data_IF_602612721037
#
_entry.id   IF_602612721037
#
_cell.length_a   1.000
_cell.length_b   1.000
_cell.length_c   1.000
_cell.angle_alpha   90.00
_cell.angle_beta   90.00
_cell.angle_gamma   90.00
#
_symmetry.space_group_name_H-M   'P 1'
#
loop_
_entity.id
_entity.type
_entity.pdbx_description
1 polymer ?
#
# COMPACT_ATOMS: atom_id res chain seq x y z
N UNK A 1 5.84 -7.13 -10.92
CA UNK A 1 5.15 -6.87 -10.69
C UNK A 1 3.91 -8.10 -11.27
N UNK A 2 4.13 -8.76 -12.60
CA UNK A 2 2.99 -9.34 -12.70
C UNK A 2 3.17 -10.29 -12.73
N UNK A 3 4.53 -11.01 -11.33
CA UNK A 3 4.11 -12.00 -10.68
C UNK A 3 3.77 -12.35 -9.31
N UNK A 4 3.68 -11.22 -8.86
CA UNK A 4 2.97 -10.77 -7.66
C UNK A 4 1.37 -10.82 -7.93
N UNK A 5 0.73 -10.31 -9.19
CA UNK A 5 -0.64 -10.42 -9.53
C UNK A 5 -0.74 -11.79 -9.58
N UNK A 6 -0.05 -12.85 -10.19
CA UNK A 6 -0.44 -14.20 -10.43
C UNK A 6 0.18 -14.84 -8.77
N UNK A 7 0.53 -14.61 -8.03
CA UNK A 7 0.43 -15.25 -6.94
C UNK A 7 -0.68 -14.93 -6.08
N UNK A 8 -1.80 -13.42 -6.16
CA UNK A 8 -2.61 -13.19 -5.69
C UNK A 8 -3.80 -13.53 -6.18
N UNK A 9 -3.91 -13.69 -7.23
CA UNK A 9 -4.76 -14.16 -8.49
C UNK A 9 -5.05 -16.06 -7.96
N UNK A 10 -4.27 -16.56 -7.30
CA UNK A 10 -4.04 -17.88 -7.31
C UNK A 10 -4.39 -18.12 -5.78
N UNK A 11 -4.76 -16.92 -4.52
CA UNK A 11 -4.87 -16.99 -3.76
C UNK A 11 -4.08 -17.36 -2.90
N UNK A 12 -2.16 -17.30 -2.89
CA UNK A 12 -1.45 -18.16 -2.61
C UNK A 12 -1.13 -17.24 -1.35
N UNK A 13 -1.15 -16.34 -0.60
CA UNK A 13 -0.95 -14.86 0.47
C UNK A 13 -0.23 -15.53 0.99
N UNK A 14 0.21 -16.92 1.59
CA UNK A 14 1.58 -17.19 2.59
C UNK A 14 2.75 -17.33 1.99
N UNK A 15 3.11 -17.05 0.09
CA UNK A 15 4.06 -16.92 0.36
C UNK A 15 4.09 -15.22 -0.20
N UNK A 16 3.18 -14.80 -0.32
CA UNK A 16 3.49 -13.39 -0.69
C UNK A 16 3.74 -12.45 0.76
N UNK A 17 3.49 -12.94 2.01
CA UNK A 17 3.65 -12.82 3.48
C UNK A 17 4.84 -12.85 3.15
N UNK A 18 5.59 -14.40 3.32
CA UNK A 18 7.10 -14.34 3.19
C UNK A 18 7.84 -13.57 2.57
N UNK A 19 7.79 -13.49 1.10
CA UNK A 19 8.61 -12.86 0.60
C UNK A 19 8.43 -10.75 1.10
N UNK A 20 7.13 -10.97 1.23
CA UNK A 20 7.24 -8.67 2.09
C UNK A 20 7.76 -8.88 3.06
N UNK A 21 8.16 -10.17 4.04
CA UNK A 21 8.83 -10.09 5.42
C UNK A 21 10.10 -10.45 5.28
N UNK A 22 10.65 -10.95 3.84
CA UNK A 22 11.97 -10.98 3.66
C UNK A 22 12.41 -9.86 3.54
N UNK A 23 11.74 -9.16 2.23
CA UNK A 23 11.90 -8.06 1.79
C UNK A 23 11.92 -6.93 2.83
N UNK A 24 11.36 -6.51 3.67
CA UNK A 24 11.67 -6.00 5.12
C UNK A 24 12.70 -5.79 5.50
N UNK A 25 12.87 -7.23 6.01
CA UNK A 25 14.29 -7.67 6.63
C UNK A 25 15.50 -6.92 6.02
N UNK A 26 15.39 -7.35 4.74
CA UNK A 26 16.12 -6.58 3.81
C UNK A 26 16.94 -5.51 4.00
N UNK A 27 15.60 -4.43 3.79
CA UNK A 27 15.76 -3.12 3.79
C UNK A 27 16.19 -2.70 5.27
N UNK A 28 15.48 -3.68 6.28
CA UNK A 28 16.35 -3.02 7.55
C UNK A 28 17.70 -3.40 7.77
N UNK A 29 18.24 -4.23 7.33
CA UNK A 29 19.77 -4.80 6.92
C UNK A 29 20.70 -3.69 5.75
N UNK A 30 19.98 -3.00 5.00
CA UNK A 30 20.50 -1.80 4.44
C UNK A 30 20.79 -0.64 5.47
N UNK A 31 19.69 -0.26 6.34
CA UNK A 31 19.75 0.71 6.97
C UNK A 31 21.20 1.03 8.24
N UNK A 32 21.11 -0.63 8.42
CA UNK A 32 21.83 -1.04 9.11
C UNK A 32 23.70 -1.21 8.77
N UNK A 33 23.60 -1.52 7.08
CA UNK A 33 24.38 -0.73 6.74
C UNK A 33 25.11 0.39 6.06
N UNK A 34 23.97 1.36 5.58
CA UNK A 34 24.45 2.83 5.96
C UNK A 34 24.79 3.09 6.80
N UNK A 35 24.95 3.16 8.06
CA UNK A 35 25.57 3.79 9.55
C UNK A 35 27.06 3.00 9.78
N UNK A 36 27.67 1.98 9.10
CA UNK A 36 28.81 1.49 8.98
C UNK A 36 28.91 2.25 8.17
N UNK A 37 28.88 2.36 6.75
CA UNK A 37 29.42 2.57 5.86
C UNK A 37 29.85 4.46 5.79
N UNK A 38 30.88 4.08 4.98
CA UNK A 38 32.04 5.63 4.84
C UNK A 38 31.49 6.22 3.52
N UNK A 39 30.85 5.40 2.64
CA UNK A 39 30.21 5.60 1.38
C UNK A 39 29.36 6.99 1.59
N UNK A 40 29.00 7.72 -0.01
CA UNK A 40 28.11 8.28 0.21
C UNK A 40 27.04 7.71 0.39
N UNK A 41 25.93 8.03 1.65
CA UNK A 41 24.93 7.21 1.80
C UNK A 41 23.92 7.44 0.90
N UNK A 42 23.83 8.22 0.05
CA UNK A 42 22.76 8.16 -0.63
C UNK A 42 22.89 7.31 -2.12
N UNK A 43 23.95 7.33 -2.52
CA UNK A 43 23.98 5.96 -3.49
C UNK A 43 24.19 4.97 -2.81
N UNK A 44 24.97 4.36 -1.89
CA UNK A 44 25.14 3.15 -1.83
C UNK A 44 23.42 3.09 -1.32
N UNK A 45 22.98 3.40 -0.56
CA UNK A 45 21.32 3.37 -0.22
C UNK A 45 20.15 2.77 -1.73
N UNK A 46 20.66 3.98 -2.64
CA UNK A 46 19.93 3.51 -4.16
C UNK A 46 20.60 2.05 -4.87
N UNK A 47 22.17 2.36 -4.55
CA UNK A 47 22.22 1.02 -4.98
C UNK A 47 21.93 -0.29 -4.68
N UNK A 48 21.66 -0.70 -2.91
CA UNK A 48 21.38 -1.74 -2.26
C UNK A 48 20.31 -1.84 -2.39
N UNK A 49 19.07 -0.54 -2.48
CA UNK A 49 17.93 -0.93 -2.59
C UNK A 49 17.45 -1.29 -4.06
N UNK A 50 17.97 -1.07 -5.27
CA UNK A 50 17.50 -1.64 -6.45
C UNK A 50 18.12 -2.93 -6.69
N UNK A 51 19.45 -3.47 -5.57
CA UNK A 51 19.74 -5.49 -5.50
C UNK A 51 18.43 -6.05 -4.83
N UNK A 52 18.28 -5.06 -3.78
CA UNK A 52 17.13 -6.43 -3.04
C UNK A 52 16.10 -6.39 -3.74
N UNK A 53 15.33 -5.39 -4.49
CA UNK A 53 14.22 -5.32 -5.47
C UNK A 53 14.40 -6.31 -6.53
N UNK A 54 15.59 -6.23 -7.20
CA UNK A 54 15.71 -7.23 -7.70
C UNK A 54 15.93 -8.66 -7.73
N UNK A 55 16.58 -8.82 -6.56
CA UNK A 55 16.29 -10.18 -5.51
C UNK A 55 15.39 -10.50 -5.28
N UNK A 56 14.29 -9.69 -5.26
CA UNK A 56 13.04 -9.82 -4.73
C UNK A 56 12.11 -10.23 -6.12
N UNK A 57 12.32 -10.03 -7.13
CA UNK A 57 11.84 -10.01 -8.22
C UNK A 57 12.20 -11.31 -9.14
N UNK A 58 13.54 -11.63 -8.70
CA UNK A 58 13.65 -12.98 -9.48
C UNK A 58 13.45 -14.10 -8.10
N UNK A 59 13.26 -14.04 -6.91
CA UNK A 59 12.19 -15.04 -6.22
C UNK A 59 10.91 -15.28 -6.80
N UNK A 60 10.31 -14.05 -6.77
CA UNK A 60 8.85 -14.19 -7.40
C UNK A 60 8.67 -14.78 -8.74
N UNK A 61 9.67 -14.41 -9.84
CA UNK A 61 9.82 -15.21 -11.11
C UNK A 61 10.06 -16.50 -10.74
N UNK A 62 10.82 -16.92 -9.95
CA UNK A 62 11.56 -18.14 -9.84
C UNK A 62 10.26 -19.31 -9.36
N UNK A 63 9.82 -18.67 -8.31
CA UNK A 63 8.47 -19.31 -7.44
C UNK A 63 7.49 -19.57 -8.83
N UNK A 64 7.17 -18.54 -9.38
CA UNK A 64 6.36 -18.60 -10.28
C UNK A 64 6.03 -19.45 -11.32
N UNK A 65 7.33 -19.60 -12.20
CA UNK A 65 7.58 -20.55 -13.50
C UNK A 65 7.55 -21.39 -12.57
N UNK A 66 7.80 -22.39 -11.81
CA UNK A 66 8.04 -23.46 -11.20
C UNK A 66 6.50 -24.27 -11.01
N UNK A 67 5.17 -23.17 -10.52
CA UNK A 67 4.55 -23.53 -9.32
C UNK A 67 2.87 -22.93 -10.88
N UNK A 68 3.39 -22.59 -11.27
CA UNK A 68 2.27 -21.62 -12.66
C UNK A 68 2.37 -21.76 -13.95
N UNK A 69 2.35 -22.52 -14.99
CA UNK A 69 2.21 -22.68 -16.26
C UNK A 69 2.33 -21.91 -17.17
N UNK A 70 1.14 -20.57 -16.69
CA UNK A 70 0.61 -19.64 -17.14
C UNK A 70 2.40 -18.48 -17.09
N UNK A 71 2.72 -18.40 -16.02
CA UNK A 71 4.04 -17.78 -15.84
C UNK A 71 5.27 -18.08 -16.86
N UNK A 72 4.77 -19.08 -18.09
CA UNK A 72 6.20 -19.14 -19.06
C UNK A 72 5.97 -17.80 -19.73
N UNK A 73 6.92 -17.48 -19.99
CA UNK A 73 7.22 -16.62 -21.12
C UNK A 73 6.70 -17.08 -22.12
N UNK A 74 5.23 -16.39 -23.34
CA UNK A 74 5.44 -16.93 -24.27
C UNK A 74 4.93 -15.72 -24.86
N UNK A 75 5.65 -15.70 -26.25
CA UNK A 75 5.02 -14.10 -27.05
C UNK A 75 3.91 -14.62 -28.41
N UNK A 76 2.99 -14.04 -27.33
CA UNK A 76 1.62 -13.83 -28.20
C UNK A 76 0.91 -12.32 -28.41
N UNK A 77 0.91 -12.68 -29.11
CA UNK A 77 -0.16 -10.90 -29.44
C UNK A 77 -1.53 -11.24 -29.83
N UNK A 78 -2.25 -11.23 -29.05
CA UNK A 78 -3.89 -11.58 -28.82
C UNK A 78 -4.48 -9.68 -29.20
N UNK A 79 -4.63 -9.15 -30.11
CA UNK A 79 -5.89 -8.48 -30.42
C UNK A 79 -7.13 -8.06 -29.18
N UNK A 80 -7.20 -8.79 -29.38
CA UNK A 80 -8.72 -8.88 -28.89
C UNK A 80 -8.52 -9.05 -27.61
N UNK A 81 -7.76 -9.76 -26.70
CA UNK A 81 -7.36 -9.51 -25.37
C UNK A 81 -6.72 -7.98 -24.82
N UNK A 82 -5.47 -7.77 -25.68
CA UNK A 82 -4.96 -6.14 -25.85
C UNK A 82 -5.76 -5.43 -25.76
N UNK A 83 -6.68 -5.30 -26.69
CA UNK A 83 -7.49 -3.49 -26.93
C UNK A 83 -8.31 -3.98 -25.18
N UNK A 84 -8.83 -4.46 -24.95
CA UNK A 84 -9.44 -4.32 -23.60
C UNK A 84 -8.46 -3.99 -22.12
N UNK A 85 -7.66 -4.80 -22.01
CA UNK A 85 -6.55 -4.31 -21.17
C UNK A 85 -6.40 -3.38 -21.32
N UNK A 86 -5.50 -2.36 -22.42
CA UNK A 86 -4.99 -1.11 -22.27
C UNK A 86 -6.00 -0.41 -22.42
N UNK A 87 -7.19 -0.56 -22.48
CA UNK A 87 -8.51 0.31 -22.21
C UNK A 87 -8.82 0.65 -20.99
N UNK A 88 -8.49 -0.71 -20.17
CA UNK A 88 -8.80 -0.65 -18.37
C UNK A 88 -7.58 0.01 -17.86
N UNK A 89 -6.34 -0.70 -18.32
CA UNK A 89 -5.35 0.09 -17.74
C UNK A 89 -5.23 1.21 -17.90
N UNK A 90 -5.53 2.03 -19.07
CA UNK A 90 -5.26 3.67 -19.29
C UNK A 90 -6.21 3.91 -18.72
N UNK A 91 -7.83 3.65 -18.22
CA UNK A 91 -8.33 4.45 -16.89
C UNK A 91 -7.46 4.66 -15.79
N UNK A 92 -7.30 3.23 -15.33
CA UNK A 92 -6.65 2.85 -13.94
C UNK A 92 -5.43 3.75 -14.09
N UNK A 93 -4.66 4.05 -14.95
CA UNK A 93 -3.46 4.80 -15.15
C UNK A 93 -3.83 6.42 -15.11
N UNK A 94 -4.63 6.91 -15.57
CA UNK A 94 -5.28 8.04 -15.84
C UNK A 94 -5.47 8.45 -14.16
N UNK A 95 -6.86 7.94 -13.68
CA UNK A 95 -7.20 7.85 -11.91
C UNK A 95 -5.62 8.15 -11.17
N UNK A 96 -5.22 6.55 -11.37
CA UNK A 96 -3.73 7.16 -10.57
C UNK A 96 -3.19 8.07 -10.86
N UNK A 97 -3.08 8.76 -11.71
CA UNK A 97 -1.95 10.40 -11.82
C UNK A 97 -3.17 11.49 -11.62
N UNK A 98 -4.21 11.27 -11.58
CA UNK A 98 -5.04 12.25 -10.55
C UNK A 98 -4.70 12.29 -8.92
N UNK A 99 -4.85 10.64 -8.95
CA UNK A 99 -4.62 10.37 -7.50
C UNK A 99 -3.14 11.34 -6.77
N UNK A 100 -2.07 10.92 -7.43
CA UNK A 100 -1.04 11.33 -7.42
C UNK A 100 -0.69 12.52 -7.63
N UNK A 101 -1.20 13.50 -8.41
CA UNK A 101 -1.65 15.13 -8.55
C UNK A 101 -1.76 15.28 -7.17
N UNK A 102 -2.93 15.05 -6.49
CA UNK A 102 -3.86 15.13 -5.37
C UNK A 102 -2.89 14.89 -4.17
N UNK A 103 -2.51 13.75 -4.37
CA UNK A 103 -1.32 13.52 -3.14
C UNK A 103 -0.03 14.36 -2.79
N UNK A 104 0.68 14.40 -3.91
CA UNK A 104 1.53 15.00 -4.20
C UNK A 104 1.68 16.69 -4.23
N UNK A 105 0.35 17.54 -4.90
CA UNK A 105 0.11 18.74 -5.16
C UNK A 105 -0.28 19.43 -3.21
N UNK A 106 -1.18 18.49 -2.97
CA UNK A 106 -1.15 18.96 -1.57
C UNK A 106 0.13 19.81 -0.48
N UNK A 107 1.27 19.05 -0.55
CA UNK A 107 2.23 19.30 0.49
C UNK A 107 3.48 20.14 -0.11
N UNK A 108 2.85 19.89 -1.46
CA UNK A 108 3.92 21.20 -2.10
C UNK A 108 2.94 22.96 -2.03
N UNK A 109 1.82 22.84 -2.33
CA UNK A 109 0.94 24.22 -2.06
C UNK A 109 1.44 24.05 -0.29
N UNK A 110 1.51 23.48 0.75
CA UNK A 110 1.41 23.45 2.02
C UNK A 110 2.82 24.85 2.21
N UNK A 111 3.95 23.73 1.67
CA UNK A 111 5.56 24.29 1.56
C UNK A 111 5.59 26.05 0.92
N UNK A 112 4.76 26.24 -0.21
CA UNK A 112 4.55 28.20 -0.80
C UNK A 112 3.66 28.24 0.27
N UNK A 113 2.44 28.31 0.84
CA UNK A 113 1.62 29.52 1.30
C UNK A 113 2.25 29.25 2.79
N UNK A 114 2.75 28.06 3.74
CA UNK A 114 2.85 28.04 4.66
C UNK A 114 4.31 27.95 5.03
N UNK A 115 4.53 27.56 6.62
CA UNK A 115 6.07 27.83 6.81
C UNK A 115 6.63 26.37 6.56
N UNK A 116 8.08 26.20 6.53
CA UNK A 116 8.85 25.00 6.69
C UNK A 116 8.03 24.15 8.00
N UNK A 117 7.85 24.34 9.13
CA UNK A 117 7.53 23.76 10.11
C UNK A 117 5.87 23.26 9.76
N UNK A 118 5.45 23.84 9.22
CA UNK A 118 4.25 23.55 8.92
C UNK A 118 4.02 22.31 7.69
N UNK A 119 4.90 22.30 7.00
CA UNK A 119 5.65 21.01 5.65
C UNK A 119 5.94 20.11 6.18
N UNK A 120 6.83 20.03 7.39
CA UNK A 120 7.32 18.62 8.20
C UNK A 120 6.60 18.27 9.21
N UNK A 121 5.47 18.95 10.04
CA UNK A 121 4.26 18.59 10.36
C UNK A 121 3.49 17.64 9.47
N UNK A 122 2.95 18.41 8.02
CA UNK A 122 2.35 17.63 7.14
C UNK A 122 3.10 16.46 6.66
N UNK A 123 4.25 16.75 6.15
CA UNK A 123 5.50 15.09 6.17
C UNK A 123 5.26 14.18 7.06
N UNK A 124 5.06 14.22 8.44
CA UNK A 124 4.70 13.56 9.54
C UNK A 124 3.37 12.79 9.36
N UNK A 125 2.51 14.00 9.39
CA UNK A 125 1.15 13.13 8.83
C UNK A 125 0.93 12.37 8.22
N UNK A 126 1.62 12.90 7.13
CA UNK A 126 1.49 11.67 5.48
C UNK A 126 1.97 10.53 6.10
N UNK A 127 2.96 10.17 6.72
CA UNK A 127 3.58 9.46 6.70
C UNK A 127 3.04 8.37 7.51
N UNK A 128 2.54 8.45 8.90
CA UNK A 128 1.82 7.57 9.84
C UNK A 128 0.38 7.60 8.95
N UNK A 129 -0.40 8.26 8.25
CA UNK A 129 -1.80 8.11 7.89
C UNK A 129 -1.08 7.14 6.81
N UNK A 130 -0.13 7.02 5.56
CA UNK A 130 0.27 5.87 4.63
C UNK A 130 0.12 4.67 5.30
N UNK A 131 0.68 4.52 6.78
CA UNK A 131 0.90 3.69 7.57
C UNK A 131 -0.52 2.80 8.28
N UNK A 132 -1.58 3.86 8.07
CA UNK A 132 -2.72 3.20 8.60
C UNK A 132 -3.57 2.33 6.96
N UNK A 133 -3.64 3.32 5.86
CA UNK A 133 -3.72 3.16 5.15
C UNK A 133 -2.96 2.10 4.18
N UNK A 134 -1.86 1.52 4.28
CA UNK A 134 -1.13 0.49 3.82
C UNK A 134 -2.19 -0.80 4.65
N UNK A 135 -2.24 -0.81 5.61
CA UNK A 135 -2.92 -1.64 6.89
C UNK A 135 -4.07 -2.29 6.15
N UNK A 136 -5.13 -1.24 6.05
CA UNK A 136 -6.08 -1.32 5.25
C UNK A 136 -6.09 -2.16 3.72
N UNK A 137 -5.33 -1.67 3.31
CA UNK A 137 -5.13 -2.14 1.97
C UNK A 137 -4.28 -3.40 1.56
N UNK A 138 -3.97 -3.98 3.01
CA UNK A 138 -3.33 -5.45 3.10
C UNK A 138 -4.75 -6.32 3.49
N UNK A 139 -5.94 -5.72 4.43
CA UNK A 139 -6.71 -6.15 4.40
C UNK A 139 -7.80 -6.51 3.28
N UNK A 140 -8.04 -5.63 2.55
CA UNK A 140 -8.62 -4.83 1.70
C UNK A 140 -7.79 -6.46 0.45
N UNK A 141 -6.97 -6.44 0.08
CA UNK A 141 -6.19 -7.62 -0.70
C UNK A 141 -6.48 -8.77 -0.41
N UNK A 142 -6.46 -9.14 0.66
CA UNK A 142 -6.96 -10.30 1.14
C UNK A 142 -8.61 -11.04 0.90
N UNK A 143 -8.98 -10.31 1.15
CA UNK A 143 -10.56 -10.39 0.33
C UNK A 143 -10.98 -10.66 -0.77
N UNK A 144 -9.83 -9.58 -1.49
CA UNK A 144 -10.69 -8.95 -2.67
C UNK A 144 -10.75 -10.85 -3.77
N UNK A 145 -10.03 -11.51 -4.28
CA UNK A 145 -9.98 -12.55 -4.96
C UNK A 145 -11.34 -13.54 -4.44
N UNK A 146 -11.47 -13.71 -3.29
CA UNK A 146 -13.37 -14.21 -3.17
C UNK A 146 -13.87 -13.64 -3.36
N UNK A 147 -14.20 -12.17 -3.09
CA UNK A 147 -15.39 -10.99 -3.76
C UNK A 147 -15.41 -11.77 -5.37
N UNK A 148 -14.32 -11.81 -5.59
CA UNK A 148 -14.18 -11.45 -7.45
C UNK A 148 -14.24 -12.99 -8.12
N UNK A 149 -14.28 -13.76 -7.55
CA UNK A 149 -14.73 -15.51 -7.89
C UNK A 149 -15.69 -15.33 -7.36
N UNK A 150 -16.81 -15.41 -6.41
CA UNK A 150 -18.23 -14.91 -5.87
C UNK A 150 -19.00 -14.19 -6.90
N UNK A 151 -18.42 -13.35 -7.42
CA UNK A 151 -19.06 -12.49 -8.74
C UNK A 151 -19.10 -13.21 -9.93
N UNK A 152 -17.86 -14.01 -10.28
CA UNK A 152 -17.97 -14.33 -11.72
C UNK A 152 -18.79 -15.79 -11.47
N UNK A 153 -19.00 -16.28 -10.18
CA UNK A 153 -20.32 -17.47 -9.89
C UNK A 153 -21.54 -17.54 -10.20
N UNK A 154 -21.47 -15.80 -10.10
CA UNK A 154 -23.47 -15.41 -10.00
C UNK A 154 -23.88 -15.32 -8.74
N UNK A 155 -23.16 -15.75 -7.12
CA UNK A 155 -23.64 -16.39 -6.29
C UNK A 155 -23.58 -14.88 -5.38
N UNK A 156 -24.50 -13.63 -5.48
CA UNK A 156 -24.13 -12.75 -5.06
C UNK A 156 -24.42 -12.68 -3.39
N UNK A 157 -25.44 -13.54 -3.00
CA UNK A 157 -25.69 -13.06 -1.77
C UNK A 157 -24.56 -13.79 -0.69
N UNK A 158 -23.71 -14.76 -1.13
CA UNK A 158 -22.49 -15.45 -0.49
C UNK A 158 -21.44 -14.29 -0.74
N UNK A 159 -21.16 -13.55 -1.90
CA UNK A 159 -20.56 -12.24 -2.32
C UNK A 159 -20.80 -11.00 -1.04
N UNK A 160 -21.99 -10.51 -0.81
CA UNK A 160 -22.19 -9.94 0.09
C UNK A 160 -22.13 -10.03 1.49
N UNK A 161 -22.18 -11.49 1.70
CA UNK A 161 -21.90 -11.56 3.43
C UNK A 161 -20.86 -11.59 3.39
N UNK A 162 -19.27 -11.60 2.43
CA UNK A 162 -18.02 -11.70 2.84
C UNK A 162 -17.64 -10.33 2.65
N UNK A 163 -18.35 -9.21 1.88
CA UNK A 163 -17.94 -8.04 1.71
C UNK A 163 -18.19 -7.32 3.37
N UNK A 164 -19.30 -7.55 3.65
CA UNK A 164 -19.78 -7.27 5.06
C UNK A 164 -19.02 -7.39 6.42
N UNK A 165 -18.67 -8.71 5.65
CA UNK A 165 -17.88 -9.24 6.98
C UNK A 165 -16.24 -8.76 6.66
N UNK A 166 -15.96 -8.54 5.92
CA UNK A 166 -14.49 -7.66 5.38
C UNK A 166 -14.67 -6.25 6.06
N UNK A 167 -16.14 -5.24 5.77
CA UNK A 167 -16.39 -4.26 6.25
C UNK A 167 -16.41 -3.83 7.35
N UNK A 168 -16.95 -5.10 8.36
CA UNK A 168 -17.12 -4.90 9.89
C UNK A 168 -15.82 -5.73 10.64
N UNK A 169 -15.07 -5.97 10.23
CA UNK A 169 -13.64 -6.12 10.43
C UNK A 169 -12.64 -5.15 10.33
N UNK A 170 -12.80 -4.45 9.46
CA UNK A 170 -11.94 -3.02 8.78
C UNK A 170 -12.19 -1.71 9.91
N UNK A 171 -13.84 -1.77 9.82
CA UNK A 171 -13.99 -1.19 10.91
C UNK A 171 -13.62 -1.28 12.44
N UNK A 172 -14.19 -2.52 12.99
CA UNK A 172 -13.48 -2.47 14.71
C UNK A 172 -12.20 -2.35 14.38
N UNK A 173 -11.28 -2.87 13.78
CA UNK A 173 -9.68 -3.20 13.64
C UNK A 173 -8.83 -1.26 13.76
N UNK A 174 -9.93 -0.52 12.89
CA UNK A 174 -9.25 1.07 12.44
C UNK A 174 -9.85 1.25 13.82
N UNK A 175 -11.16 0.97 14.02
CA UNK A 175 -11.39 1.72 15.20
C UNK A 175 -10.18 1.95 16.53
N UNK A 176 -10.36 0.46 16.73
CA UNK A 176 -9.37 0.40 18.03
C UNK A 176 -7.99 0.85 17.94
N UNK A 177 -7.51 0.89 16.65
CA UNK A 177 -6.11 1.13 16.12
C UNK A 177 -5.87 2.97 16.64
N UNK A 178 -6.61 3.21 15.88
CA UNK A 178 -7.09 4.98 15.47
C UNK A 178 -6.91 5.50 16.91
N UNK A 179 -8.36 4.73 17.96
CA UNK A 179 -8.60 5.43 19.15
C UNK A 179 -7.23 5.28 19.91
N UNK A 180 -7.05 3.76 19.46
CA UNK A 180 -5.37 3.66 20.80
C UNK A 180 -4.66 4.88 20.74
N UNK A 181 -4.33 4.93 19.10
CA UNK A 181 -3.13 6.22 18.76
C UNK A 181 -3.55 7.73 19.23
N UNK A 182 -4.79 8.23 18.23
CA UNK A 182 -4.90 9.71 19.20
C UNK A 182 -4.61 9.59 20.72
N UNK A 183 -5.37 9.07 21.76
CA UNK A 183 -5.08 8.97 23.03
C UNK A 183 -3.79 9.09 23.29
N UNK A 184 -2.91 8.34 22.44
CA UNK A 184 -1.29 8.33 22.74
C UNK A 184 -0.16 9.17 21.74
N UNK A 185 -1.26 9.92 20.87
CA UNK A 185 -0.38 10.35 19.78
C UNK A 185 0.89 11.19 20.56
N UNK A 186 0.97 11.86 21.36
CA UNK A 186 1.93 13.21 21.69
C UNK A 186 2.77 12.25 22.40
N UNK A 187 2.30 11.02 23.38
CA UNK A 187 3.82 10.01 23.85
C UNK A 187 4.36 8.89 22.40
N UNK A 188 3.81 9.08 21.45
CA UNK A 188 3.98 8.29 20.60
C UNK A 188 5.16 8.95 19.54
N UNK A 189 4.60 10.30 19.33
CA UNK A 189 5.26 10.80 18.94
C UNK A 189 6.58 11.73 19.28
N UNK A 190 6.95 11.39 20.65
CA UNK A 190 8.24 11.94 21.26
C UNK A 190 8.86 10.89 20.85
N UNK A 191 8.52 9.70 21.28
CA UNK A 191 9.32 8.72 21.22
C UNK A 191 10.22 8.97 19.81
N UNK A 192 8.86 9.10 18.42
CA UNK A 192 9.83 8.74 17.36
C UNK A 192 10.28 10.09 16.81
N UNK A 193 9.98 10.95 17.64
CA UNK A 193 10.85 12.07 16.91
C UNK A 193 10.83 12.94 17.83
N UNK A 194 12.59 13.68 17.85
CA UNK A 194 13.39 14.27 18.86
C UNK A 194 12.85 15.39 19.00
N UNK A 195 12.21 15.80 18.20
CA UNK A 195 11.26 17.78 18.52
C UNK A 195 10.17 17.47 17.14
N UNK A 196 8.93 17.59 18.03
CA UNK A 196 7.39 17.11 17.16
C UNK A 196 7.18 18.62 16.79
N UNK A 197 7.23 19.13 15.52
CA UNK A 197 6.99 20.19 14.82
C UNK A 197 5.56 20.67 15.77
N UNK A 198 5.33 22.22 15.73
CA UNK A 198 4.06 22.67 16.04
C UNK A 198 2.77 21.80 15.35
N UNK A 199 1.71 21.92 15.69
CA UNK A 199 0.56 21.64 15.03
C UNK A 199 0.48 20.05 14.35
N UNK A 200 1.47 19.68 14.78
CA UNK A 200 1.59 17.70 14.27
C UNK A 200 0.60 17.24 14.69
N UNK A 201 0.26 17.03 16.09
CA UNK A 201 -0.56 15.91 16.84
C UNK A 201 -2.68 16.68 16.40
N UNK A 202 -2.54 18.26 15.91
CA UNK A 202 -3.81 18.26 15.75
C UNK A 202 -4.00 17.99 14.36
N UNK A 203 -3.15 18.48 13.59
CA UNK A 203 -3.48 17.48 11.75
C UNK A 203 -3.53 16.44 11.80
N UNK A 204 -2.60 15.88 12.71
CA UNK A 204 -2.91 13.75 12.84
C UNK A 204 -4.51 13.76 13.19
N UNK A 205 -4.41 14.15 14.35
CA UNK A 205 -6.14 14.34 14.71
C UNK A 205 -7.13 13.95 13.56
N UNK A 206 -7.29 15.09 13.00
CA UNK A 206 -7.90 15.52 12.09
C UNK A 206 -8.12 14.77 10.85
N UNK A 207 -6.52 14.34 10.31
CA UNK A 207 -6.59 13.17 9.32
C UNK A 207 -6.68 12.07 9.77
N UNK A 208 -6.81 11.58 10.61
CA UNK A 208 -7.10 10.30 11.30
C UNK A 208 -9.24 10.05 10.97
N UNK A 209 -9.28 11.36 11.47
CA UNK A 209 -10.79 11.44 11.44
C UNK A 209 -11.18 10.94 9.40
N UNK A 210 -10.63 11.97 8.58
CA UNK A 210 -10.66 11.59 7.57
C UNK A 210 -10.25 10.51 6.75
N UNK A 211 -9.25 9.52 7.53
CA UNK A 211 -8.89 8.12 7.24
C UNK A 211 -9.81 7.03 7.77
N UNK A 212 -10.49 8.08 8.75
CA UNK A 212 -11.36 6.81 9.03
C UNK A 212 -12.39 6.67 7.84
N UNK A 213 -12.75 7.60 7.66
CA UNK A 213 -14.50 8.01 6.65
C UNK A 213 -13.52 7.44 5.35
N UNK A 214 -12.67 7.99 4.88
CA UNK A 214 -11.85 7.40 3.52
C UNK A 214 -11.67 5.96 3.26
N UNK A 215 -11.49 4.70 4.65
CA UNK A 215 -11.63 3.52 4.94
C UNK A 215 -13.00 2.81 4.64
N UNK A 216 -14.27 3.33 4.90
CA UNK A 216 -15.42 3.04 5.16
C UNK A 216 -15.59 3.56 3.25
N UNK A 217 -15.42 4.48 2.53
CA UNK A 217 -15.98 4.93 1.37
C UNK A 217 -14.90 4.12 0.23
N UNK A 218 -13.62 3.63 0.42
CA UNK A 218 -12.75 2.54 -0.18
C UNK A 218 -13.10 1.17 -0.36
N UNK A 219 -14.01 0.80 0.71
CA UNK A 219 -14.83 -0.64 0.84
C UNK A 219 -15.72 -0.85 -0.21
N UNK A 220 -16.51 0.95 0.08
CA UNK A 220 -17.50 0.66 -1.27
C UNK A 220 -17.56 0.89 -2.53
N UNK A 221 -16.12 1.03 -2.97
CA UNK A 221 -15.86 1.21 -4.19
C UNK A 221 -15.72 -0.67 -4.55
N UNK A 222 -15.10 -1.28 -3.99
CA UNK A 222 -14.87 -2.72 -3.96
C UNK A 222 -16.27 -3.64 -4.83
N UNK A 223 -17.45 -3.03 -4.23
CA UNK A 223 -19.00 -3.71 -4.59
C UNK A 223 -19.54 -3.37 -6.08
N UNK A 224 -18.89 -1.80 -6.81
CA UNK A 224 -19.53 -1.05 -7.68
C UNK A 224 -18.27 -1.40 -8.93
N UNK A 225 -16.44 -1.91 -8.55
CA UNK A 225 -16.14 -2.58 -9.85
C UNK A 225 -15.71 -4.23 -9.58
#
# INVERSE_FOLDING_TARGET
VPYNACIIAHERMNVYAYVEILKTALRLVILYLLIVSDFDKLLFYAILSLLVDVFITIIYRIYCIRHFEECRFRFTFDKDILKPMLSFSGFDMFTGLCANVNFQGIPYFINIVFSVVMNAAAGIVITVTNVFRSFVGNITTAFRPQIVKLYAQEKYTEMMDIYYLSMRMLIIVMSVIIISFIYNCDFILRIWLKQVPAYTVILLDICFFETFFDVMASNLKIGVH
#
